data_IF_161521607349
#
_entry.id   IF_161521607349
#
_cell.length_a   1.000
_cell.length_b   1.000
_cell.length_c   1.000
_cell.angle_alpha   90.00
_cell.angle_beta   90.00
_cell.angle_gamma   90.00
#
_symmetry.space_group_name_H-M   'P 1'
#
loop_
_entity.id
_entity.type
_entity.pdbx_description
1 polymer ?
#
# COMPACT_ATOMS: atom_id res chain seq x y z
N UNK A 1 21.02 24.93 -36.81
CA UNK A 1 21.29 24.73 -35.09
C UNK A 1 20.16 24.98 -34.37
N UNK A 2 18.51 24.84 -34.78
CA UNK A 2 17.49 24.93 -34.04
C UNK A 2 17.35 23.96 -33.10
N UNK A 3 17.07 24.79 -31.59
CA UNK A 3 17.18 24.19 -30.30
C UNK A 3 15.25 23.68 -30.64
N UNK A 4 15.01 22.38 -30.29
CA UNK A 4 13.58 21.49 -30.61
C UNK A 4 13.58 21.25 -29.02
N UNK A 5 12.53 22.49 -28.58
CA UNK A 5 12.28 22.71 -27.42
C UNK A 5 11.27 21.66 -27.05
N UNK A 6 11.18 20.73 -27.09
CA UNK A 6 10.33 20.07 -26.41
C UNK A 6 8.85 20.50 -25.49
N UNK A 7 7.93 20.74 -26.19
CA UNK A 7 6.52 21.50 -25.29
C UNK A 7 5.73 20.46 -25.21
N UNK A 8 6.21 19.85 -23.72
CA UNK A 8 5.21 18.80 -22.57
C UNK A 8 3.66 19.32 -23.09
N UNK A 9 3.05 18.34 -23.40
CA UNK A 9 1.74 18.80 -23.77
C UNK A 9 0.70 19.21 -22.48
N UNK A 10 0.17 20.41 -22.42
CA UNK A 10 -0.31 21.00 -21.38
C UNK A 10 -1.76 19.76 -20.97
N UNK A 11 -1.91 19.01 -21.51
CA UNK A 11 -3.03 18.02 -21.62
C UNK A 11 -2.72 16.96 -20.59
N UNK A 12 -1.14 16.13 -20.41
CA UNK A 12 -0.73 15.51 -19.44
C UNK A 12 -0.79 16.20 -18.59
N UNK A 13 -0.41 17.33 -17.85
CA UNK A 13 -0.84 18.05 -16.63
C UNK A 13 -2.27 18.04 -16.14
N UNK A 14 -3.54 18.04 -16.72
CA UNK A 14 -4.63 18.05 -16.64
C UNK A 14 -5.05 17.09 -16.04
N UNK A 15 -4.67 16.02 -17.25
CA UNK A 15 -5.45 14.89 -17.05
C UNK A 15 -5.10 14.45 -15.32
N UNK A 16 -3.81 14.43 -15.06
CA UNK A 16 -3.51 14.17 -13.64
C UNK A 16 -3.73 14.70 -12.48
N UNK A 17 -4.32 16.21 -12.63
CA UNK A 17 -4.55 16.75 -11.55
C UNK A 17 -6.14 16.44 -11.40
N UNK A 18 -6.77 15.98 -12.91
CA UNK A 18 -8.37 15.41 -12.48
C UNK A 18 -8.37 14.32 -12.25
N UNK A 19 -7.41 12.76 -12.25
CA UNK A 19 -7.61 11.87 -11.52
C UNK A 19 -7.55 11.85 -10.14
N UNK A 20 -6.95 13.04 -8.70
CA UNK A 20 -7.24 13.23 -7.72
C UNK A 20 -8.29 14.01 -7.78
N UNK A 21 -9.03 14.18 -8.53
CA UNK A 21 -10.52 15.36 -7.99
C UNK A 21 -9.90 16.44 -8.58
N UNK A 22 -10.54 17.17 -8.51
CA UNK A 22 -10.71 18.80 -9.30
C UNK A 22 -10.96 19.30 -7.64
N UNK A 23 -10.17 19.97 -7.22
CA UNK A 23 -10.10 21.02 -5.76
C UNK A 23 -9.23 19.73 -4.71
N UNK A 24 -8.81 18.62 -4.79
CA UNK A 24 -8.15 17.54 -3.66
C UNK A 24 -7.14 18.18 -3.62
N UNK A 25 -6.57 19.11 -2.82
CA UNK A 25 -5.68 19.65 -1.68
C UNK A 25 -5.09 18.79 -0.87
N UNK A 26 -3.48 18.01 -0.79
CA UNK A 26 -3.48 17.52 0.32
C UNK A 26 -2.47 16.01 -0.33
N UNK A 27 -1.38 15.55 0.50
CA UNK A 27 -0.85 14.49 0.38
C UNK A 27 -1.50 12.97 0.23
N UNK A 28 -1.01 12.43 -0.09
CA UNK A 28 -1.09 10.88 -0.23
C UNK A 28 -0.93 9.92 0.13
N UNK A 29 -1.55 9.04 0.88
CA UNK A 29 -1.55 7.88 1.77
C UNK A 29 -1.51 6.65 1.14
N UNK A 30 -0.49 5.71 1.30
CA UNK A 30 -0.43 4.33 0.89
C UNK A 30 -0.30 3.65 2.16
N UNK A 31 -1.45 2.53 2.37
CA UNK A 31 -1.36 1.62 3.36
C UNK A 31 -0.74 0.19 3.09
N UNK A 32 0.44 0.11 3.73
CA UNK A 32 1.14 -1.08 3.75
C UNK A 32 1.12 -2.31 4.82
N UNK A 33 0.13 -3.36 4.18
CA UNK A 33 -0.45 -4.04 5.20
C UNK A 33 0.83 -5.21 6.03
N UNK A 34 0.07 -5.93 6.56
CA UNK A 34 1.08 -7.22 7.28
C UNK A 34 1.99 -8.14 6.69
N UNK A 35 1.46 -8.14 5.14
CA UNK A 35 2.16 -9.11 4.83
C UNK A 35 3.00 -8.83 3.79
N UNK A 36 3.20 -9.02 2.32
CA UNK A 36 4.05 -8.78 1.45
C UNK A 36 4.14 -7.50 0.90
N UNK A 37 5.06 -7.02 0.96
CA UNK A 37 4.86 -5.68 0.54
C UNK A 37 4.34 -5.64 -1.31
N UNK A 38 3.05 -4.87 -1.11
CA UNK A 38 2.68 -4.56 -2.46
C UNK A 38 3.21 -3.96 -3.08
N UNK A 39 4.09 -3.67 -4.55
CA UNK A 39 5.14 -3.03 -4.93
C UNK A 39 4.27 -2.76 -6.17
N UNK A 40 3.11 -3.09 -6.61
CA UNK A 40 2.17 -2.29 -7.75
C UNK A 40 1.22 -1.49 -6.97
N UNK A 41 0.73 -1.59 -5.88
CA UNK A 41 0.18 -0.35 -4.90
C UNK A 41 1.05 1.05 -4.71
N UNK A 42 2.17 0.90 -4.46
CA UNK A 42 3.02 1.44 -3.94
C UNK A 42 3.44 2.26 -5.23
N UNK A 43 3.72 1.51 -6.20
CA UNK A 43 3.91 2.68 -7.52
C UNK A 43 2.87 3.07 -8.42
N UNK A 44 1.69 2.72 -7.98
CA UNK A 44 0.65 3.39 -8.38
C UNK A 44 0.78 5.01 -7.69
N UNK A 45 0.54 4.39 -6.54
CA UNK A 45 0.65 5.94 -5.51
C UNK A 45 1.89 7.16 -5.29
N UNK A 46 2.90 6.13 -5.74
CA UNK A 46 4.14 7.41 -5.73
C UNK A 46 3.92 8.08 -7.34
N UNK A 47 3.51 7.01 -8.49
CA UNK A 47 3.30 7.65 -9.89
C UNK A 47 2.45 9.23 -9.74
N UNK A 48 1.33 8.87 -8.97
CA UNK A 48 0.20 10.06 -9.00
C UNK A 48 0.47 10.95 -7.93
N UNK A 49 1.30 10.67 -7.03
CA UNK A 49 2.23 11.84 -6.05
C UNK A 49 3.11 12.68 -6.96
N UNK A 50 4.35 12.07 -7.77
CA UNK A 50 5.22 12.50 -8.43
C UNK A 50 4.41 13.45 -9.35
N UNK A 51 3.56 13.22 -10.45
CA UNK A 51 3.14 13.98 -10.92
C UNK A 51 2.36 15.05 -10.53
N UNK A 52 1.64 14.98 -9.32
CA UNK A 52 0.64 16.02 -8.39
C UNK A 52 1.99 16.78 -7.57
N UNK A 53 3.14 16.20 -7.34
CA UNK A 53 4.21 17.14 -7.07
C UNK A 53 3.91 17.28 -5.11
N UNK A 54 3.49 15.91 -4.90
CA UNK A 54 3.17 15.47 -3.44
C UNK A 54 4.11 14.72 -2.62
N UNK A 55 3.82 14.66 -1.02
CA UNK A 55 4.40 13.69 -0.34
C UNK A 55 4.06 12.65 -0.54
N UNK A 56 4.60 11.06 -0.35
CA UNK A 56 3.61 10.14 -0.16
C UNK A 56 3.77 10.02 1.41
N UNK A 57 3.08 9.39 1.90
CA UNK A 57 3.45 8.65 3.66
C UNK A 57 2.53 7.28 3.09
N UNK A 58 3.81 6.13 3.20
CA UNK A 58 3.92 4.96 3.61
C UNK A 58 3.44 4.61 4.96
N UNK A 59 2.07 3.76 5.49
CA UNK A 59 1.67 3.82 6.28
C UNK A 59 1.74 2.66 7.09
N UNK A 60 2.15 2.17 7.99
CA UNK A 60 2.10 0.32 8.46
C UNK A 60 1.18 0.74 9.66
N UNK A 61 0.02 0.06 9.97
CA UNK A 61 -0.50 0.36 11.59
C UNK A 61 0.11 -1.22 12.35
N UNK A 62 0.86 -1.44 13.26
CA UNK A 62 0.77 -2.36 14.23
C UNK A 62 -0.25 -2.31 15.50
N UNK A 63 -1.58 -3.53 15.26
CA UNK A 63 -2.27 -3.77 15.77
C UNK A 63 -1.74 -4.12 17.24
N UNK A 64 -2.40 -3.80 18.51
CA UNK A 64 -2.00 -3.61 19.36
C UNK A 64 -2.93 -4.39 20.37
N UNK A 65 -2.58 -5.43 20.66
CA UNK A 65 -3.57 -6.23 21.64
C UNK A 65 -3.64 -6.01 22.72
N UNK A 66 -4.97 -6.00 23.47
CA UNK A 66 -5.56 -5.73 24.59
C UNK A 66 -5.15 -5.91 26.08
N UNK A 67 -4.41 -6.68 25.80
CA UNK A 67 -3.76 -7.63 27.26
C UNK A 67 -2.09 -6.83 26.84
N UNK A 68 -1.90 -6.08 25.96
CA UNK A 68 -0.62 -5.21 26.50
C UNK A 68 -1.32 -3.96 26.34
N UNK A 69 -0.13 -2.92 27.08
CA UNK A 69 -0.25 -1.26 27.15
C UNK A 69 -0.07 -0.68 25.44
N UNK A 70 -1.12 -0.34 25.78
CA UNK A 70 -1.06 0.70 23.88
C UNK A 70 0.12 1.12 23.75
N UNK A 71 1.16 1.31 24.52
CA UNK A 71 2.64 2.43 24.41
C UNK A 71 3.38 0.59 24.75
N UNK A 72 3.54 -0.11 24.53
CA UNK A 72 4.32 -1.60 25.07
C UNK A 72 5.23 -1.53 24.10
N UNK A 73 6.07 -1.86 24.24
CA UNK A 73 7.30 -1.75 23.36
C UNK A 73 7.35 -3.19 22.65
N UNK A 74 7.18 -3.56 21.14
CA UNK A 74 6.43 -4.80 20.42
C UNK A 74 7.45 -5.00 19.67
N UNK A 75 9.03 -5.66 19.97
CA UNK A 75 9.94 -5.53 19.20
C UNK A 75 10.24 -6.41 17.93
N UNK A 76 9.30 -7.25 17.75
CA UNK A 76 8.76 -8.56 16.68
C UNK A 76 8.30 -7.45 15.51
N UNK A 77 7.21 -6.86 16.39
CA UNK A 77 6.14 -6.47 15.38
C UNK A 77 6.97 -5.43 14.90
N UNK A 78 7.75 -4.04 15.66
CA UNK A 78 8.09 -3.17 14.89
C UNK A 78 9.57 -3.54 14.29
N UNK A 79 9.89 -4.43 14.51
CA UNK A 79 11.63 -4.91 13.18
C UNK A 79 10.59 -5.27 12.09
N UNK A 80 9.41 -6.20 11.85
CA UNK A 80 8.61 -6.45 10.99
C UNK A 80 7.97 -5.15 9.99
N UNK A 81 7.33 -4.33 10.33
CA UNK A 81 6.87 -2.90 10.21
C UNK A 81 8.16 -2.22 9.56
N UNK A 82 9.53 -2.32 9.94
CA UNK A 82 10.55 -1.69 9.66
C UNK A 82 10.91 -2.58 8.52
N UNK A 83 10.78 -3.48 8.47
CA UNK A 83 11.31 -4.55 7.14
C UNK A 83 10.51 -3.98 6.43
N UNK A 84 9.04 -4.12 6.36
CA UNK A 84 8.12 -3.57 5.21
C UNK A 84 8.49 -2.15 4.78
N UNK A 85 8.45 -1.62 5.25
CA UNK A 85 8.81 0.04 5.24
C UNK A 85 9.90 0.20 4.74
N UNK A 86 10.60 -0.21 4.82
CA UNK A 86 11.69 -0.39 4.45
C UNK A 86 11.78 -0.87 3.32
N UNK A 87 11.42 -1.88 2.29
CA UNK A 87 11.34 -2.37 0.92
C UNK A 87 10.18 -1.55 0.34
N UNK A 88 9.52 -1.11 0.92
CA UNK A 88 8.44 0.19 0.71
C UNK A 88 8.75 1.28 -0.04
N UNK A 89 9.74 1.63 0.98
CA UNK A 89 10.62 2.70 0.81
C UNK A 89 11.40 3.11 -0.66
N UNK A 90 12.18 1.53 -0.68
CA UNK A 90 12.99 1.48 -2.03
C UNK A 90 12.19 1.45 -3.24
N UNK A 91 11.30 1.30 -3.05
CA UNK A 91 10.12 1.37 -4.56
C UNK A 91 9.73 2.40 -4.61
N UNK A 92 9.92 3.79 -3.72
CA UNK A 92 9.23 4.91 -3.96
C UNK A 92 10.91 5.86 -4.32
N UNK A 93 12.19 5.30 -3.89
CA UNK A 93 12.93 5.59 -4.67
C UNK A 93 13.26 5.16 -5.88
N UNK A 94 12.77 4.35 -6.30
CA UNK A 94 13.04 3.63 -7.93
C UNK A 94 11.90 4.62 -8.55
N UNK A 95 10.84 5.14 -8.10
CA UNK A 95 10.13 6.06 -8.73
C UNK A 95 10.54 6.95 -8.88
N UNK A 96 11.42 7.87 -7.48
CA UNK A 96 11.54 8.86 -7.49
C UNK A 96 10.58 9.94 -6.78
N UNK A 97 9.67 9.55 -6.44
CA UNK A 97 8.85 10.08 -5.40
C UNK A 97 9.30 10.35 -3.76
N UNK A 98 9.05 11.60 -3.36
CA UNK A 98 9.14 12.23 -2.37
C UNK A 98 8.09 11.45 -1.18
N UNK A 99 8.91 10.80 -0.72
CA UNK A 99 7.93 9.69 0.66
C UNK A 99 9.04 9.39 1.97
N UNK A 100 7.57 9.01 2.60
CA UNK A 100 8.41 9.01 4.41
C UNK A 100 7.32 7.64 4.64
N UNK A 101 8.13 6.87 5.53
CA UNK A 101 7.77 6.07 6.01
C UNK A 101 7.18 6.34 7.75
N UNK A 102 6.04 5.63 7.80
CA UNK A 102 5.49 5.62 9.29
C UNK A 102 4.58 4.65 9.74
N UNK A 103 5.35 4.16 10.94
CA UNK A 103 4.83 2.92 11.91
C UNK A 103 4.03 4.04 13.15
N UNK A 104 2.32 3.40 12.58
CA UNK A 104 1.60 3.85 13.74
C UNK A 104 0.79 2.75 14.38
N UNK A 105 1.12 2.83 16.00
CA UNK A 105 0.58 1.58 16.95
C UNK A 105 -0.74 1.81 17.23
N UNK A 106 -1.83 0.93 17.00
CA UNK A 106 -2.94 1.21 17.67
C UNK A 106 -3.62 0.22 18.03
N UNK A 107 -5.16 0.26 18.29
CA UNK A 107 -5.91 -1.24 18.72
C UNK A 107 -6.00 -1.91 17.43
N UNK A 108 -6.61 -0.59 16.22
CA UNK A 108 -7.42 -1.31 15.17
C UNK A 108 -7.00 -0.32 14.26
N UNK A 109 -6.16 -1.08 12.56
CA UNK A 109 -5.89 -0.65 11.88
C UNK A 109 -6.60 0.66 11.34
N UNK A 110 -7.92 0.54 11.01
CA UNK A 110 -8.78 0.88 10.05
C UNK A 110 -9.02 2.16 10.62
N UNK A 111 -9.70 3.15 12.09
CA UNK A 111 -9.39 4.04 12.71
C UNK A 111 -7.82 4.64 12.42
N UNK A 112 -7.04 4.10 12.81
CA UNK A 112 -5.53 4.12 12.92
C UNK A 112 -5.28 5.22 11.27
N UNK A 113 -5.51 4.29 10.43
CA UNK A 113 -5.20 4.91 8.80
C UNK A 113 -5.92 6.15 8.57
N UNK A 114 -7.66 6.11 8.76
CA UNK A 114 -8.31 7.52 8.98
C UNK A 114 -8.02 8.58 9.54
N UNK A 115 -7.60 8.62 10.63
CA UNK A 115 -6.39 9.54 11.87
C UNK A 115 -5.76 9.97 10.91
N UNK A 116 -4.31 9.24 10.50
CA UNK A 116 -2.94 9.25 9.79
C UNK A 116 -3.33 10.29 8.44
N UNK A 117 -4.28 10.10 7.94
CA UNK A 117 -4.48 10.29 6.40
C UNK A 117 -5.49 11.79 7.33
N UNK A 118 -5.87 12.01 7.96
CA UNK A 118 -6.64 13.72 8.36
C UNK A 118 -5.50 14.58 9.12
N UNK A 119 -4.96 13.80 9.72
CA UNK A 119 -3.43 14.42 10.20
C UNK A 119 -2.61 14.91 9.63
N UNK A 120 -2.24 13.86 8.15
CA UNK A 120 -1.51 15.03 6.80
C UNK A 120 -2.29 15.49 6.20
N UNK A 121 -3.60 15.87 6.19
CA UNK A 121 -3.99 16.85 5.53
C UNK A 121 -4.66 15.65 4.03
N UNK A 122 -4.61 14.38 3.84
CA UNK A 122 -4.21 13.49 2.34
C UNK A 122 -5.38 13.89 1.62
N UNK A 123 -5.14 14.06 0.44
CA UNK A 123 -6.22 13.93 -0.97
C UNK A 123 -6.99 12.70 -1.13
N UNK A 124 -5.92 11.96 -1.14
CA UNK A 124 -5.71 10.39 -0.87
C UNK A 124 -5.22 8.94 -0.32
N UNK A 125 -6.23 7.85 0.13
CA UNK A 125 -5.71 6.94 0.76
C UNK A 125 -5.37 5.37 -0.36
N UNK A 126 -4.82 4.98 -0.61
CA UNK A 126 -4.43 3.86 -1.34
C UNK A 126 -4.25 2.52 -0.47
N UNK A 127 -5.32 1.65 -0.98
CA UNK A 127 -5.38 0.28 0.02
C UNK A 127 -5.30 -0.78 -0.70
N UNK A 128 -4.34 -1.62 -0.74
CA UNK A 128 -4.22 -2.69 -1.19
C UNK A 128 -5.45 -4.31 -0.61
N UNK A 129 -6.13 -4.43 -1.82
CA UNK A 129 -6.68 -6.29 -1.17
C UNK A 129 -6.04 -7.03 -1.65
N UNK A 130 -5.85 -8.28 -0.92
CA UNK A 130 -5.44 -9.39 -1.50
C UNK A 130 -6.29 -10.27 -2.08
N UNK A 131 -6.43 -11.20 -3.24
CA UNK A 131 -7.47 -12.26 -3.27
C UNK A 131 -7.29 -13.15 -2.70
N UNK A 132 -8.24 -13.79 -1.84
CA UNK A 132 -8.28 -15.40 -1.11
C UNK A 132 -8.57 -16.23 -1.90
N UNK A 133 -7.82 -16.93 -3.37
CA UNK A 133 -8.53 -17.48 -4.20
C UNK A 133 -9.04 -19.21 -3.44
N UNK A 134 -8.84 -19.04 -1.98
CA UNK A 134 -9.91 -20.47 -0.96
C UNK A 134 -11.30 -19.98 -0.68
N UNK A 135 -11.70 -18.36 -0.63
CA UNK A 135 -12.78 -18.42 -0.47
C UNK A 135 -13.83 -17.61 -1.67
N UNK A 136 -14.38 -18.16 -1.54
CA UNK A 136 -15.63 -17.66 -2.78
C UNK A 136 -16.42 -16.18 -2.63
N UNK A 137 -16.84 -15.91 -1.60
CA UNK A 137 -16.57 -14.92 -0.91
C UNK A 137 -15.22 -13.71 -0.60
N UNK A 138 -14.81 -13.00 -1.64
CA UNK A 138 -14.01 -12.50 -1.35
C UNK A 138 -14.45 -10.82 -0.12
N UNK A 139 -14.41 -11.35 0.94
CA UNK A 139 -15.03 -10.51 2.02
C UNK A 139 -13.78 -9.54 2.11
N UNK A 140 -14.32 -8.15 1.73
CA UNK A 140 -13.85 -6.64 1.94
C UNK A 140 -13.37 -6.67 3.32
N UNK A 141 -11.97 -6.61 3.43
CA UNK A 141 -11.52 -6.60 5.52
C UNK A 141 -12.35 -5.54 6.11
N UNK A 142 -12.24 -5.82 7.30
CA UNK A 142 -12.97 -5.24 8.08
C UNK A 142 -12.12 -3.28 8.13
N UNK A 143 -10.61 -3.35 7.88
CA UNK A 143 -9.99 -2.52 7.72
C UNK A 143 -10.61 -1.56 6.52
N UNK A 144 -10.58 -1.94 5.46
CA UNK A 144 -10.61 -1.52 4.48
C UNK A 144 -12.08 -1.06 4.50
N UNK A 145 -13.33 -1.71 5.06
CA UNK A 145 -14.70 -1.35 5.18
C UNK A 145 -14.63 -0.04 5.96
N UNK A 146 -13.56 -0.56 6.88
CA UNK A 146 -13.72 0.82 7.90
C UNK A 146 -13.52 2.25 7.10
N UNK A 147 -12.58 2.19 6.63
CA UNK A 147 -11.72 3.13 5.83
C UNK A 147 -12.73 3.75 4.99
N UNK A 148 -13.33 2.72 4.03
CA UNK A 148 -14.32 3.58 3.20
C UNK A 148 -15.63 4.09 3.62
N UNK A 149 -15.65 3.46 5.24
CA UNK A 149 -16.83 4.55 5.42
C UNK A 149 -17.00 5.75 6.03
N UNK A 150 -15.88 5.95 6.49
CA UNK A 150 -14.66 6.79 7.32
C UNK A 150 -14.10 8.14 6.82
N UNK A 151 -13.43 7.80 5.91
CA UNK A 151 -12.52 8.56 5.39
C UNK A 151 -13.30 9.60 4.76
N UNK A 152 -12.81 11.13 4.82
CA UNK A 152 -13.11 12.09 4.73
C UNK A 152 -12.61 12.44 3.25
N UNK A 153 -11.24 11.72 2.43
CA UNK A 153 -10.88 12.06 1.70
C UNK A 153 -11.09 10.71 0.95
N UNK A 154 -10.61 10.82 -0.19
CA UNK A 154 -10.86 9.65 -1.75
C UNK A 154 -10.24 8.24 -0.87
N UNK A 155 -10.75 7.26 -1.53
CA UNK A 155 -10.23 5.88 -1.19
C UNK A 155 -9.93 5.03 -2.54
N UNK A 156 -8.62 4.46 -3.07
CA UNK A 156 -8.62 3.93 -3.66
C UNK A 156 -8.30 2.40 -3.56
N UNK A 157 -9.05 1.50 -3.40
CA UNK A 157 -8.89 0.16 -3.27
C UNK A 157 -8.33 -0.26 -4.88
N UNK A 158 -7.16 -1.05 -4.86
CA UNK A 158 -6.09 -1.78 -5.51
C UNK A 158 -5.75 -3.13 -5.25
N UNK A 159 -6.68 -3.71 -6.33
CA UNK A 159 -7.12 -5.70 -6.11
C UNK A 159 -6.08 -6.10 -7.17
N UNK A 160 -4.06 -6.35 -6.50
CA UNK A 160 -4.06 -6.96 -7.85
C UNK A 160 -4.34 -8.37 -8.08
N UNK A 161 -3.95 -8.95 -9.50
CA UNK A 161 -4.30 -10.72 -9.59
C UNK A 161 -3.51 -11.25 -8.88
N UNK A 162 -4.06 -12.61 -8.46
CA UNK A 162 -3.30 -13.55 -7.69
C UNK A 162 -1.74 -13.64 -8.30
N UNK A 163 -0.86 -13.37 -7.44
CA UNK A 163 1.15 -13.62 -8.03
C UNK A 163 0.79 -15.16 -7.74
N UNK A 164 0.30 -16.00 -8.70
CA UNK A 164 0.56 -17.30 -8.40
C UNK A 164 2.34 -17.58 -8.89
N UNK A 165 3.09 -17.70 -7.47
CA UNK A 165 4.43 -18.43 -8.18
C UNK A 165 4.07 -19.74 -8.88
N UNK A 166 4.16 -20.19 -10.08
CA UNK A 166 3.86 -21.82 -10.04
C UNK A 166 4.75 -22.27 -9.69
N UNK A 167 3.55 -23.29 -8.28
CA UNK A 167 4.15 -24.13 -7.43
C UNK A 167 4.73 -25.33 -8.22
N UNK A 168 6.16 -25.10 -7.94
CA UNK A 168 7.19 -26.45 -8.35
C UNK A 168 6.62 -27.47 -8.14
N UNK A 169 6.13 -28.28 -9.19
CA UNK A 169 5.35 -29.52 -9.40
C UNK A 169 6.88 -30.56 -8.30
N UNK A 170 6.53 -31.04 -7.07
CA UNK A 170 7.91 -31.38 -7.07
C UNK A 170 7.74 -33.01 -7.77
N UNK A 171 8.92 -33.20 -7.81
CA UNK A 171 8.65 -34.71 -8.89
C UNK A 171 8.08 -35.82 -7.99
N UNK A 172 7.45 -36.51 -8.92
CA UNK A 172 6.78 -38.07 -8.46
C UNK A 172 8.05 -38.93 -8.12
N UNK A 173 8.44 -39.12 -6.43
CA UNK A 173 9.05 -39.78 -6.28
C UNK A 173 8.91 -41.18 -6.57
N UNK A 174 9.31 -42.00 -7.33
CA UNK A 174 9.70 -43.43 -8.17
C UNK A 174 9.20 -44.20 -6.90
N UNK A 175 8.24 -44.89 -6.65
CA UNK A 175 7.63 -46.28 -5.79
C UNK A 175 8.60 -47.39 -6.03
N UNK A 176 10.04 -47.52 -5.88
CA UNK A 176 10.70 -48.53 -5.78
C UNK A 176 10.29 -49.72 -5.08
N UNK A 177 9.50 -50.79 -5.12
CA UNK A 177 9.18 -51.87 -4.82
C UNK A 177 9.78 -52.94 -4.79
N UNK A 178 10.57 -53.35 -4.04
CA UNK A 178 11.89 -54.66 -3.76
C UNK A 178 10.28 -56.04 -3.39
N UNK A 179 10.58 -57.01 -3.79
CA UNK A 179 10.62 -58.02 -2.91
C UNK A 179 9.59 -58.44 -1.95
N UNK A 180 8.95 -59.43 -2.05
CA UNK A 180 9.01 -60.67 -1.41
C UNK A 180 8.78 -61.99 -2.68
#
# INVERSE_FOLDING_TARGET
MGYLWGSKTKGETEISKSALGEGANGDIVVVVGNGLVNGNLIRIGCRMAKVAKRKVHLVHVIEVPRTEAINAVLPEASKRADSLLKEAMEIAKEVGCEAVAEVVQARSAGPAIVEEARDHHCAVIFIGIVRDNKCFHNEISQTVSYVLCNAACRVWVVQDPDQQKPTQALPAQVATTATV
#
